data_IF_929033070184
#
_entry.id   IF_929033070184
#
_cell.length_a   1.000
_cell.length_b   1.000
_cell.length_c   1.000
_cell.angle_alpha   90.00
_cell.angle_beta   90.00
_cell.angle_gamma   90.00
#
_symmetry.space_group_name_H-M   'P 1'
#
loop_
_entity.id
_entity.type
_entity.pdbx_description
1 polymer ?
#
# COMPACT_ATOMS: atom_id res chain seq x y z
N UNK A 1 -13.49 0.50 -26.76
CA UNK A 1 -13.62 -0.65 -26.00
C UNK A 1 -12.03 -0.52 -24.88
N UNK A 2 -12.64 -0.37 -23.87
CA UNK A 2 -11.26 -0.15 -22.72
C UNK A 2 -11.11 -1.59 -22.25
N UNK A 3 -9.51 -1.94 -23.14
CA UNK A 3 -9.06 -3.21 -22.23
C UNK A 3 -8.70 -3.11 -20.80
N UNK A 4 -9.19 -2.33 -20.17
CA UNK A 4 -8.30 -2.01 -18.30
C UNK A 4 -9.97 -2.87 -17.30
N UNK A 5 -10.68 -3.09 -18.51
CA UNK A 5 -11.68 -3.96 -17.56
C UNK A 5 -11.90 -5.44 -17.45
N UNK A 6 -10.61 -5.80 -17.84
CA UNK A 6 -10.69 -7.32 -18.06
C UNK A 6 -9.40 -8.21 -16.80
N UNK A 7 -10.26 -8.53 -15.44
CA UNK A 7 -9.15 -9.10 -14.78
C UNK A 7 -8.87 -10.33 -15.12
N UNK A 8 -7.40 -10.02 -15.15
CA UNK A 8 -6.23 -10.79 -15.48
C UNK A 8 -6.95 -12.51 -15.39
N UNK A 9 -6.52 -13.60 -16.16
CA UNK A 9 -6.49 -14.97 -15.90
C UNK A 9 -5.42 -15.25 -14.87
N UNK A 10 -5.90 -16.28 -14.04
CA UNK A 10 -4.57 -17.00 -13.44
C UNK A 10 -4.12 -17.59 -14.29
N UNK A 11 -3.86 -17.67 -15.39
CA UNK A 11 -3.10 -18.48 -16.37
C UNK A 11 -1.76 -17.57 -17.13
N UNK A 12 -2.59 -16.16 -16.57
CA UNK A 12 -1.81 -14.71 -17.67
C UNK A 12 -0.25 -15.10 -16.68
N UNK A 13 0.76 -13.86 -17.35
CA UNK A 13 1.94 -13.55 -16.84
C UNK A 13 1.32 -12.95 -15.09
N UNK A 14 2.23 -13.57 -14.38
CA UNK A 14 2.50 -12.75 -13.16
C UNK A 14 2.69 -11.60 -13.17
N UNK A 15 3.54 -10.52 -14.35
CA UNK A 15 3.65 -9.33 -14.17
C UNK A 15 2.29 -8.35 -14.46
N UNK A 16 1.57 -9.09 -15.86
CA UNK A 16 0.14 -8.81 -15.54
C UNK A 16 -1.01 -8.54 -14.74
N UNK A 17 -0.35 -9.95 -14.09
CA UNK A 17 -1.33 -10.20 -12.53
C UNK A 17 -1.17 -9.08 -11.78
N UNK A 18 -0.14 -8.46 -11.34
CA UNK A 18 0.47 -7.32 -10.67
C UNK A 18 0.02 -6.06 -10.89
N UNK A 19 -0.02 -6.04 -12.29
CA UNK A 19 0.35 -4.77 -12.62
C UNK A 19 -1.51 -4.40 -12.79
N UNK A 20 -2.58 -5.17 -12.47
CA UNK A 20 -3.66 -5.30 -12.27
C UNK A 20 -4.47 -4.36 -11.62
N UNK A 21 -3.34 -5.40 -9.96
CA UNK A 21 -3.58 -5.05 -8.80
C UNK A 21 -3.07 -3.21 -8.70
N UNK A 22 -1.75 -2.82 -9.18
CA UNK A 22 -1.44 -1.86 -9.04
C UNK A 22 -2.05 -0.88 -9.93
N UNK A 23 -2.47 -0.98 -11.09
CA UNK A 23 -3.72 0.16 -11.73
C UNK A 23 -5.07 -0.15 -10.88
N UNK A 24 -5.38 -1.02 -10.56
CA UNK A 24 -6.78 -0.63 -10.07
C UNK A 24 -6.23 0.57 -8.26
N UNK A 25 -5.36 0.12 -7.60
CA UNK A 25 -5.09 1.04 -7.10
C UNK A 25 -4.65 2.19 -6.87
N UNK A 26 -4.05 2.69 -7.65
CA UNK A 26 -3.66 4.30 -8.76
C UNK A 26 -4.99 4.15 -9.29
N UNK A 27 -6.01 3.82 -9.60
CA UNK A 27 -7.01 4.68 -10.23
C UNK A 27 -7.80 4.73 -9.15
N UNK A 28 -8.42 3.91 -8.02
CA UNK A 28 -8.85 4.48 -6.68
C UNK A 28 -8.36 5.61 -5.99
N UNK A 29 -6.86 5.39 -5.68
CA UNK A 29 -6.29 6.54 -4.85
C UNK A 29 -6.71 7.86 -5.17
N UNK A 30 -6.34 7.73 -7.08
CA UNK A 30 -6.53 9.27 -7.62
C UNK A 30 -7.45 9.85 -7.74
N UNK A 31 -8.90 8.61 -7.75
CA UNK A 31 -10.60 9.24 -8.19
C UNK A 31 -10.75 9.37 -7.13
N UNK A 32 -10.61 9.19 -6.01
CA UNK A 32 -11.04 9.13 -4.65
C UNK A 32 -9.86 10.26 -3.64
N UNK A 33 -9.42 10.81 -4.07
CA UNK A 33 -8.19 11.93 -4.23
C UNK A 33 -8.16 11.71 -2.48
N UNK A 34 -7.45 9.80 -2.67
CA UNK A 34 -7.07 9.87 -0.77
C UNK A 34 -5.76 10.05 -0.11
N UNK A 35 -6.32 10.78 1.36
CA UNK A 35 -5.40 11.15 1.83
C UNK A 35 -3.97 10.47 2.01
N UNK A 36 -2.77 10.57 2.06
CA UNK A 36 -1.47 9.51 2.19
C UNK A 36 -1.35 9.06 3.81
N UNK A 37 -2.20 9.52 4.87
CA UNK A 37 -2.30 9.14 5.98
C UNK A 37 -3.24 7.82 5.93
N UNK A 38 -4.22 7.75 4.87
CA UNK A 38 -5.52 6.96 4.92
C UNK A 38 -5.02 5.74 3.78
N UNK A 39 -4.20 6.37 2.79
CA UNK A 39 -3.94 5.04 2.18
C UNK A 39 -2.46 4.13 3.27
N UNK A 40 -1.23 5.13 4.04
CA UNK A 40 -0.25 4.73 5.14
C UNK A 40 -1.18 3.94 6.04
N UNK A 41 -2.07 3.72 6.61
CA UNK A 41 -2.88 3.10 7.70
C UNK A 41 -3.26 1.40 6.58
N UNK A 42 -4.17 1.34 5.92
CA UNK A 42 -4.13 0.62 4.58
C UNK A 42 -3.16 -0.37 4.22
N UNK A 43 -2.38 0.18 3.60
CA UNK A 43 -1.32 -0.70 3.27
C UNK A 43 -0.38 -0.99 4.18
N UNK A 44 -0.05 -0.81 5.10
CA UNK A 44 0.28 -1.41 6.79
C UNK A 44 -0.17 -2.38 7.30
N UNK A 45 -1.81 -1.82 7.19
CA UNK A 45 -2.47 -3.16 7.55
C UNK A 45 -1.99 -4.38 7.09
N UNK A 46 -2.30 -4.29 5.58
CA UNK A 46 -1.89 -5.48 4.44
C UNK A 46 -0.95 -5.78 4.94
N UNK A 47 0.37 -5.31 4.17
CA UNK A 47 1.48 -5.90 4.89
C UNK A 47 1.77 -6.48 6.13
N UNK A 48 0.97 -5.85 6.60
CA UNK A 48 1.04 -6.77 8.05
C UNK A 48 0.66 -8.16 8.05
N UNK A 49 -0.95 -8.37 7.81
CA UNK A 49 -1.27 -9.91 7.40
C UNK A 49 -1.04 -10.19 6.45
N UNK A 50 -0.29 -9.99 5.62
CA UNK A 50 0.37 -10.60 4.28
C UNK A 50 1.71 -11.62 4.72
N UNK A 51 2.39 -10.75 5.55
CA UNK A 51 3.63 -10.94 6.20
C UNK A 51 3.66 -12.30 7.27
N UNK A 52 2.56 -11.73 8.36
CA UNK A 52 2.40 -12.69 9.48
C UNK A 52 1.76 -14.18 8.69
N UNK A 53 1.10 -14.27 7.59
CA UNK A 53 0.66 -15.39 6.41
C UNK A 53 2.13 -15.99 5.94
N UNK A 54 2.32 -15.40 5.24
CA UNK A 54 3.75 -15.70 5.05
C UNK A 54 5.12 -16.66 5.90
N UNK A 55 4.86 -15.85 6.81
CA UNK A 55 5.68 -16.39 7.93
C UNK A 55 5.52 -17.74 8.15
N UNK A 56 4.08 -17.36 8.59
CA UNK A 56 3.72 -18.99 9.15
C UNK A 56 3.41 -20.31 8.15
N UNK A 57 3.79 -19.64 6.82
CA UNK A 57 4.02 -20.40 6.25
C UNK A 57 5.31 -21.01 5.87
N UNK A 58 5.95 -20.25 5.92
CA UNK A 58 7.53 -20.59 6.08
C UNK A 58 7.89 -21.31 6.90
N UNK A 59 7.72 -21.15 8.11
CA UNK A 59 7.92 -22.12 9.47
C UNK A 59 7.70 -23.24 9.32
N UNK A 60 6.10 -23.21 8.79
CA UNK A 60 5.79 -24.78 8.55
C UNK A 60 6.56 -25.42 7.67
N UNK A 61 6.93 -25.04 6.45
CA UNK A 61 7.88 -25.36 5.52
C UNK A 61 9.44 -25.29 6.14
N UNK A 62 10.19 -24.71 7.14
CA UNK A 62 10.93 -24.65 7.54
C UNK A 62 11.59 -24.17 6.31
N UNK A 63 11.42 -22.63 5.81
CA UNK A 63 11.65 -22.30 4.99
C UNK A 63 11.90 -20.73 5.42
N UNK A 64 13.19 -20.14 4.44
CA UNK A 64 13.20 -18.19 5.30
C UNK A 64 12.64 -17.56 4.13
N UNK A 65 12.37 -16.58 4.55
CA UNK A 65 11.56 -15.17 3.71
C UNK A 65 12.80 -14.30 3.35
N UNK A 66 12.48 -14.25 2.00
CA UNK A 66 13.64 -12.85 1.80
C UNK A 66 13.52 -11.93 2.72
N UNK A 67 14.65 -11.00 3.04
CA UNK A 67 15.16 -9.66 4.12
C UNK A 67 14.08 -8.67 3.50
N UNK A 68 14.87 -9.11 2.14
CA UNK A 68 13.81 -7.44 1.51
C UNK A 68 12.00 -7.42 1.99
N UNK A 69 11.22 -8.71 2.08
CA UNK A 69 10.42 -8.37 2.54
C UNK A 69 9.74 -8.34 3.20
N UNK A 70 10.54 -8.99 4.18
CA UNK A 70 10.52 -8.37 5.62
C UNK A 70 10.50 -6.95 6.50
N UNK A 71 11.25 -6.21 5.65
CA UNK A 71 11.58 -4.95 6.69
C UNK A 71 11.18 -4.13 5.02
N UNK A 72 10.81 -2.92 5.56
CA UNK A 72 10.70 -1.66 4.76
C UNK A 72 11.98 -1.05 4.09
N UNK A 73 12.01 -1.05 2.79
CA UNK A 73 13.40 -0.54 2.32
C UNK A 73 14.24 0.78 3.16
N UNK A 74 15.27 0.89 3.31
CA UNK A 74 15.60 1.97 4.07
C UNK A 74 15.55 3.21 3.22
N UNK A 75 15.48 4.20 3.93
CA UNK A 75 15.12 5.74 3.27
C UNK A 75 15.92 6.38 3.25
N UNK A 76 16.78 6.71 2.06
CA UNK A 76 18.15 7.45 2.01
C UNK A 76 17.68 9.35 2.02
N UNK A 77 16.59 9.54 2.50
CA UNK A 77 16.30 11.37 2.46
C UNK A 77 16.45 11.75 3.36
N UNK A 78 16.96 12.97 3.79
CA UNK A 78 16.78 13.81 4.88
C UNK A 78 15.43 13.32 5.55
N UNK A 79 15.45 13.04 7.08
CA UNK A 79 13.90 13.19 7.58
C UNK A 79 14.08 14.74 8.62
N UNK A 80 13.08 15.28 7.84
CA UNK A 80 12.75 16.51 7.89
C UNK A 80 12.34 16.57 9.57
N UNK A 81 12.74 17.59 10.61
CA UNK A 81 11.88 17.50 11.81
C UNK A 81 10.85 18.02 11.56
N UNK A 82 9.60 17.85 12.13
CA UNK A 82 8.25 18.22 12.27
C UNK A 82 8.34 19.33 12.53
N UNK A 83 7.43 20.23 12.12
CA UNK A 83 7.18 22.07 12.26
C UNK A 83 6.07 21.92 13.32
N UNK A 84 5.82 21.04 14.21
CA UNK A 84 4.88 20.92 15.39
C UNK A 84 5.51 19.75 16.61
N UNK A 85 5.70 20.40 18.31
CA UNK A 85 5.73 19.61 19.00
C UNK A 85 5.39 18.23 19.01
N UNK A 86 3.70 18.31 18.92
CA UNK A 86 2.75 17.51 19.17
C UNK A 86 1.34 17.80 18.60
N UNK A 87 1.17 16.82 17.17
CA UNK A 87 -0.37 16.83 16.72
C UNK A 87 -1.01 16.02 17.83
N UNK A 88 -2.16 15.80 18.60
CA UNK A 88 -3.09 14.65 18.94
C UNK A 88 -3.73 13.77 17.96
N UNK A 89 -3.06 12.44 18.30
CA UNK A 89 -2.92 11.54 17.18
C UNK A 89 -4.36 11.38 17.60
N UNK A 90 -4.99 10.79 18.54
CA UNK A 90 -6.48 10.88 19.01
C UNK A 90 -7.78 11.64 17.41
N UNK A 91 -6.75 13.02 17.55
CA UNK A 91 -7.70 13.55 16.97
C UNK A 91 -7.82 13.69 15.29
N UNK A 92 -6.39 12.81 14.71
CA UNK A 92 -5.99 12.83 13.76
C UNK A 92 -7.02 11.53 12.98
N UNK A 93 -6.86 10.28 14.27
CA UNK A 93 -7.83 9.27 13.81
C UNK A 93 -9.38 9.45 13.51
N UNK A 94 -10.06 10.49 14.33
CA UNK A 94 -11.37 10.94 14.47
C UNK A 94 -11.65 11.47 13.30
N UNK A 95 -10.42 12.09 12.19
CA UNK A 95 -10.57 12.48 11.19
C UNK A 95 -10.27 11.87 9.80
N UNK A 96 -10.25 10.78 10.08
CA UNK A 96 -10.10 9.70 9.03
C UNK A 96 -11.65 9.08 8.43
N UNK A 97 -11.41 8.88 6.88
CA UNK A 97 -12.39 8.46 6.15
C UNK A 97 -12.38 7.08 6.26
N UNK A 98 -13.64 6.11 7.64
CA UNK A 98 -13.26 4.92 7.54
C UNK A 98 -13.86 4.19 6.27
N UNK A 99 -14.97 4.61 5.90
CA UNK A 99 -15.82 3.79 4.31
C UNK A 99 -14.63 3.76 3.67
N UNK A 100 -14.19 4.87 3.15
CA UNK A 100 -12.97 5.08 2.04
C UNK A 100 -11.73 4.08 2.50
N UNK A 101 -11.30 3.94 3.66
CA UNK A 101 -10.14 3.20 3.70
C UNK A 101 -10.55 1.55 3.65
N UNK A 102 -12.10 1.23 3.89
CA UNK A 102 -12.94 0.09 3.72
C UNK A 102 -12.96 -0.24 2.56
N UNK A 103 -13.14 0.40 1.48
CA UNK A 103 -13.32 0.41 0.38
C UNK A 103 -11.73 -0.32 -0.55
N UNK A 104 -10.65 0.52 -0.02
CA UNK A 104 -9.61 0.27 -0.28
C UNK A 104 -9.13 -1.00 -0.16
N UNK A 105 -9.17 -1.08 1.45
CA UNK A 105 -9.22 -2.78 1.52
C UNK A 105 -10.14 -3.76 1.39
N UNK A 106 -11.36 -3.50 0.55
CA UNK A 106 -11.81 -4.49 -0.02
C UNK A 106 -11.48 -4.58 -1.72
N UNK A 107 -11.18 -3.55 -2.16
CA UNK A 107 -10.58 -3.72 -3.31
C UNK A 107 -9.01 -4.47 -3.55
N UNK A 108 -8.46 -4.20 -2.35
CA UNK A 108 -6.48 -4.68 -2.73
C UNK A 108 -7.37 -6.51 -2.56
N UNK A 109 -8.21 -6.40 -1.43
CA UNK A 109 -8.43 -7.92 -1.21
C UNK A 109 -9.04 -8.58 -2.65
N UNK A 110 -9.93 -8.35 -3.14
CA UNK A 110 -10.83 -8.79 -4.51
C UNK A 110 -9.79 -8.82 -5.41
N UNK A 111 -8.83 -7.88 -5.68
CA UNK A 111 -7.52 -7.82 -6.92
C UNK A 111 -6.93 -8.86 -6.96
N UNK A 112 -6.42 -9.00 -5.53
CA UNK A 112 -5.50 -10.15 -5.13
C UNK A 112 -5.95 -11.53 -5.62
N UNK A 113 -7.29 -11.17 -4.47
CA UNK A 113 -8.07 -13.26 -4.94
C UNK A 113 -8.71 -13.19 -6.24
N UNK A 114 -8.83 -12.29 -7.17
CA UNK A 114 -9.03 -12.40 -8.21
C UNK A 114 -8.36 -12.63 -9.62
N UNK A 115 -7.08 -12.63 -9.62
CA UNK A 115 -6.39 -12.63 -10.00
C UNK A 115 -5.41 -13.95 -9.42
N UNK A 116 -5.86 -14.75 -8.16
CA UNK A 116 -4.81 -15.34 -7.35
C UNK A 116 -3.66 -15.11 -7.06
N UNK A 117 -3.47 -13.58 -7.07
CA UNK A 117 -1.63 -13.79 -6.89
C UNK A 117 -1.02 -13.96 -5.65
N UNK A 118 -0.03 -14.93 -5.89
CA UNK A 118 1.06 -15.04 -4.79
C UNK A 118 1.55 -13.95 -3.53
N UNK A 119 0.94 -14.28 -2.31
CA UNK A 119 1.19 -13.48 -1.46
C UNK A 119 2.65 -12.57 -0.98
N UNK A 120 3.51 -13.04 -1.61
CA UNK A 120 4.78 -12.85 -1.99
C UNK A 120 5.00 -11.66 -2.97
N UNK A 121 4.68 -11.78 -3.90
CA UNK A 121 4.70 -10.77 -4.79
C UNK A 121 3.91 -9.93 -4.83
N UNK A 122 2.25 -9.93 -4.31
CA UNK A 122 1.42 -8.83 -3.64
C UNK A 122 1.95 -8.03 -2.38
N UNK A 123 3.37 -8.94 -1.36
CA UNK A 123 3.70 -8.11 -0.27
C UNK A 123 4.83 -7.23 -1.67
N UNK A 124 5.68 -7.96 -2.28
CA UNK A 124 6.61 -6.98 -2.65
C UNK A 124 6.17 -5.66 -3.43
N UNK A 125 4.89 -6.01 -3.99
CA UNK A 125 4.07 -4.72 -4.35
C UNK A 125 3.61 -3.58 -3.50
N UNK A 126 3.14 -4.18 -2.43
CA UNK A 126 2.74 -3.31 -1.27
C UNK A 126 4.13 -2.49 -0.79
N UNK A 127 5.15 -3.30 -0.83
CA UNK A 127 6.59 -2.46 -0.22
C UNK A 127 6.79 -1.47 -0.88
N UNK A 128 6.52 -1.32 -2.28
CA UNK A 128 6.81 -0.42 -3.44
C UNK A 128 5.85 0.91 -2.87
N UNK A 129 4.41 0.65 -2.51
CA UNK A 129 4.06 1.58 -2.29
C UNK A 129 3.94 1.98 -0.78
N UNK A 130 4.32 1.63 0.36
CA UNK A 130 5.09 1.89 1.48
C UNK A 130 6.27 2.55 0.92
N UNK A 131 7.02 2.34 0.01
CA UNK A 131 8.43 3.54 -0.21
C UNK A 131 8.11 4.52 -0.61
N UNK A 132 7.46 4.47 -1.44
CA UNK A 132 6.23 6.05 -2.04
C UNK A 132 5.67 6.81 -0.80
N UNK A 133 4.57 6.39 -0.03
CA UNK A 133 4.13 6.91 1.07
C UNK A 133 5.39 7.38 2.18
N UNK A 134 6.24 6.26 2.48
CA UNK A 134 7.29 6.65 3.68
C UNK A 134 8.35 8.14 2.83
N UNK A 135 8.08 8.16 1.40
CA UNK A 135 8.68 9.44 0.95
C UNK A 135 8.12 10.33 0.85
N UNK A 136 6.69 10.35 0.44
CA UNK A 136 6.05 11.69 0.88
C UNK A 136 5.62 12.59 2.62
N UNK A 137 5.51 11.35 3.17
CA UNK A 137 5.69 11.31 4.80
C UNK A 137 6.96 12.05 5.19
N UNK A 138 8.23 11.52 4.96
CA UNK A 138 9.32 12.30 4.97
C UNK A 138 8.70 13.55 5.24
N UNK A 139 8.60 14.63 4.06
CA UNK A 139 8.40 15.86 3.56
C UNK A 139 6.82 16.44 4.23
N UNK A 140 6.20 15.82 4.93
CA UNK A 140 5.17 16.29 6.12
C UNK A 140 5.77 16.97 6.84
N UNK A 141 5.48 18.19 7.00
CA UNK A 141 5.62 18.96 7.73
C UNK A 141 4.67 19.36 9.16
N UNK A 142 3.03 18.96 8.84
CA UNK A 142 2.27 19.43 9.29
C UNK A 142 0.85 18.76 9.34
N UNK A 143 0.29 18.44 10.15
CA UNK A 143 -0.96 17.73 9.88
C UNK A 143 -1.86 18.09 8.33
N UNK A 144 -1.86 19.18 8.07
CA UNK A 144 -2.70 19.43 6.72
C UNK A 144 -2.15 18.42 5.55
N UNK A 145 -0.54 18.54 5.63
CA UNK A 145 0.22 17.22 4.88
C UNK A 145 -0.19 15.90 4.72
N UNK A 146 -0.23 15.60 5.97
CA UNK A 146 -0.74 14.52 6.07
C UNK A 146 -2.50 14.01 5.36
N UNK A 147 -2.84 15.06 5.45
CA UNK A 147 -4.57 15.03 4.48
C UNK A 147 -4.10 15.72 3.65
N UNK A 148 -3.15 16.08 2.77
CA UNK A 148 -2.90 15.60 1.41
C UNK A 148 -2.87 14.84 0.53
N UNK A 149 -4.06 15.21 -0.40
CA UNK A 149 -3.62 13.88 -1.57
C UNK A 149 -2.51 13.21 -1.59
N UNK A 150 -2.51 11.77 -2.10
CA UNK A 150 -1.52 11.07 -2.30
C UNK A 150 -1.14 11.50 -3.61
N UNK A 151 0.41 11.72 -3.90
CA UNK A 151 0.91 11.53 -5.52
C UNK A 151 1.78 10.63 -5.92
N UNK A 152 0.88 9.95 -6.91
CA UNK A 152 1.50 8.79 -7.41
C UNK A 152 2.44 10.11 -8.91
N UNK A 153 3.62 9.13 -9.42
CA UNK A 153 4.11 9.47 -10.13
C UNK A 153 3.56 9.39 -11.53
N UNK A 154 4.10 9.68 -12.51
CA UNK A 154 3.34 9.27 -13.81
C UNK A 154 3.28 7.71 -14.09
N UNK A 155 5.03 7.26 -13.78
CA UNK A 155 5.83 6.02 -14.05
C UNK A 155 5.40 4.93 -13.08
N UNK A 156 4.78 5.16 -11.56
CA UNK A 156 4.68 4.30 -10.82
C UNK A 156 3.89 3.17 -11.21
#
# INVERSE_FOLDING_TARGET
MDDSDKIPSPQQPLEERILFIQENMVSFVKQYNMPIVEVALVISKYIRILLERLQQIADESGEELPSHLLSPTPFDGDIKPPLIDSFPLERLLDSLDEDRMDILDTLMRTAINAVEAPFSSALALFRDWERLIRSQLSESRSPGHLFSPMKIPEDF
#
